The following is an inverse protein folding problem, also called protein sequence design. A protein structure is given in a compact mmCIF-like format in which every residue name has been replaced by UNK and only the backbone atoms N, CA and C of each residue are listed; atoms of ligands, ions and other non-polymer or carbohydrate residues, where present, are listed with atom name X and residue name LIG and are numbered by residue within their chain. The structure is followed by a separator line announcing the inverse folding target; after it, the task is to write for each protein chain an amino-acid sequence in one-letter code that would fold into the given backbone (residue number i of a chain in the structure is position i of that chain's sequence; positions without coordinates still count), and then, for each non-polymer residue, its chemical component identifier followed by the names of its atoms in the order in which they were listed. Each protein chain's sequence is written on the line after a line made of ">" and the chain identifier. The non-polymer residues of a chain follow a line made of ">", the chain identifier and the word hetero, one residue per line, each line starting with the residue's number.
data_IF_992048005939
#
_entry.id   IF_992048005939
#
_cell.length_a   1.000
_cell.length_b   1.000
_cell.length_c   1.000
_cell.angle_alpha   90.00
_cell.angle_beta   90.00
_cell.angle_gamma   90.00
#
_symmetry.space_group_name_H-M   'P 1'
#
loop_
_entity.id
_entity.type
_entity.pdbx_description
1 polymer ?
#
# COMPACT_ATOMS: atom_id res chain seq x y z
N UNK A 1 16.92 -10.51 -5.23
CA UNK A 1 15.88 -10.75 -4.60
C UNK A 1 15.66 -9.92 -3.60
N UNK A 2 15.96 -8.97 -3.24
CA UNK A 2 15.74 -7.81 -2.28
C UNK A 2 14.25 -6.81 -2.83
N UNK A 3 14.64 -6.44 -4.20
CA UNK A 3 14.08 -5.87 -5.23
C UNK A 3 11.76 -6.14 -4.88
N UNK A 4 12.00 -7.78 -5.35
CA UNK A 4 11.01 -8.50 -5.21
C UNK A 4 10.27 -8.51 -3.78
N UNK A 5 10.93 -7.82 -2.89
CA UNK A 5 10.33 -8.29 -1.38
C UNK A 5 9.60 -7.22 -0.80
N UNK A 6 10.51 -5.86 -1.52
CA UNK A 6 9.87 -4.65 -1.33
C UNK A 6 8.72 -4.10 -2.23
N UNK A 7 9.18 -4.79 -4.07
CA UNK A 7 8.00 -4.63 -4.60
C UNK A 7 6.43 -5.36 -4.45
N UNK A 8 6.66 -6.70 -3.13
CA UNK A 8 5.59 -7.21 -2.93
C UNK A 8 4.85 -6.65 -1.61
N UNK A 9 5.48 -6.46 -0.66
CA UNK A 9 4.96 -5.52 0.41
C UNK A 9 3.93 -3.97 -0.33
N UNK A 10 4.90 -3.60 -0.99
CA UNK A 10 4.46 -2.46 -1.30
C UNK A 10 2.79 -2.41 -2.38
N UNK A 11 3.10 -2.84 -3.31
CA UNK A 11 1.90 -3.87 -3.99
C UNK A 11 0.61 -4.59 -3.01
N UNK A 12 0.84 -5.42 -1.77
CA UNK A 12 0.26 -5.28 -0.64
C UNK A 12 -0.37 -4.83 -0.23
N UNK A 13 0.02 -3.57 0.48
CA UNK A 13 -0.16 -1.77 1.02
C UNK A 13 -1.44 -1.76 -0.01
N UNK A 14 -1.00 -1.48 -1.37
CA UNK A 14 -1.86 -0.87 -2.39
C UNK A 14 -3.38 -1.61 -2.10
N UNK A 15 -3.12 -2.86 -2.68
CA UNK A 15 -3.79 -3.88 -2.72
C UNK A 15 -5.23 -3.74 -1.37
N UNK A 16 -4.53 -3.50 -0.13
CA UNK A 16 -5.15 -3.63 0.89
C UNK A 16 -6.13 -2.22 1.06
N UNK A 17 -5.25 -1.17 0.67
CA UNK A 17 -6.25 0.06 0.89
C UNK A 17 -7.77 -0.27 -0.21
N UNK A 18 -7.00 -0.92 -1.68
CA UNK A 18 -8.02 -0.81 -2.45
C UNK A 18 -9.31 -1.48 -1.95
N UNK A 19 -9.12 -3.15 -1.52
CA UNK A 19 -9.91 -3.86 -0.64
C UNK A 19 -10.84 -2.96 0.37
N UNK A 20 -10.01 -1.91 1.13
CA UNK A 20 -10.53 -1.52 2.24
C UNK A 20 -11.82 -0.30 1.56
N UNK A 21 -11.14 0.10 0.49
CA UNK A 21 -12.07 1.35 -0.10
C UNK A 21 -13.44 0.67 -0.88
N UNK A 22 -13.08 0.00 -1.63
CA UNK A 22 -14.10 -1.33 -2.11
C UNK A 22 -15.50 -1.31 -1.17
N UNK A 23 -15.20 -1.90 -0.02
CA UNK A 23 -15.95 -2.41 0.96
C UNK A 23 -16.94 -1.40 1.49
N UNK A 24 -15.67 0.00 1.97
CA UNK A 24 -16.13 1.43 2.19
C UNK A 24 -17.63 1.58 1.73
N UNK A 25 -16.80 2.28 -0.03
CA UNK A 25 -17.94 2.47 -0.56
C UNK A 25 -18.95 2.03 -1.18
N UNK A 26 -18.95 0.19 -0.96
CA UNK A 26 -20.23 -0.74 -1.00
C UNK A 26 -20.98 -0.60 -0.05
N UNK A 27 -20.51 -0.81 1.16
CA UNK A 27 -21.63 -0.10 2.31
C UNK A 27 -22.14 1.54 2.47
N UNK A 28 -21.33 2.45 1.80
CA UNK A 28 -22.16 3.45 1.46
C UNK A 28 -23.09 3.78 0.92
N UNK A 29 -23.05 3.00 -0.28
CA UNK A 29 -23.97 2.89 -1.49
C UNK A 29 -24.83 2.26 -1.22
N UNK A 30 -25.34 1.04 -0.79
CA UNK A 30 -25.84 0.21 -0.67
C UNK A 30 -27.28 0.45 -1.04
N UNK A 31 -27.67 1.86 -0.22
CA UNK A 31 -28.90 2.20 -0.90
C UNK A 31 -29.21 2.71 -2.66
N UNK A 32 -27.75 2.40 -3.34
CA UNK A 32 -27.91 2.95 -4.30
C UNK A 32 -27.24 2.05 -5.53
N UNK A 33 -27.83 0.74 -4.71
CA UNK A 33 -26.94 -0.55 -5.12
C UNK A 33 -26.97 -0.75 -7.05
N UNK A 34 -27.66 -0.22 -7.65
CA UNK A 34 -28.09 -0.38 -9.34
C UNK A 34 -26.88 0.75 -9.68
N UNK A 35 -26.90 1.56 -9.37
CA UNK A 35 -25.67 2.77 -10.01
C UNK A 35 -24.32 2.20 -9.90
N UNK A 36 -23.83 1.96 -7.94
CA UNK A 36 -22.70 1.04 -8.13
C UNK A 36 -22.20 0.38 -8.68
N UNK A 37 -22.94 -0.70 -8.98
CA UNK A 37 -22.55 -1.60 -9.79
C UNK A 37 -21.71 -1.73 -11.10
N UNK A 38 -22.75 -0.50 -11.64
CA UNK A 38 -22.03 0.10 -13.18
C UNK A 38 -20.51 0.44 -13.21
N UNK A 39 -20.28 1.24 -11.88
CA UNK A 39 -19.28 1.96 -11.52
C UNK A 39 -17.88 1.10 -11.18
N UNK A 40 -18.08 -0.23 -10.61
CA UNK A 40 -17.49 -1.07 -9.68
C UNK A 40 -15.95 -1.28 -10.85
N UNK A 41 -15.97 -1.39 -12.14
CA UNK A 41 -15.20 -2.12 -12.83
C UNK A 41 -13.92 -0.93 -13.29
N UNK A 42 -14.98 0.21 -13.21
CA UNK A 42 -14.20 1.41 -13.46
C UNK A 42 -13.38 1.92 -12.24
N UNK A 43 -14.15 1.37 -11.15
CA UNK A 43 -12.97 1.97 -9.71
C UNK A 43 -12.21 0.97 -9.52
N UNK A 44 -12.11 0.09 -9.66
CA UNK A 44 -10.88 -1.04 -9.89
C UNK A 44 -10.13 -0.81 -10.85
N UNK A 45 -10.46 -0.40 -12.08
CA UNK A 45 -9.36 0.14 -13.26
C UNK A 45 -8.65 1.33 -12.84
N UNK A 46 -9.06 2.23 -12.07
CA UNK A 46 -8.79 3.50 -11.74
C UNK A 46 -8.03 3.54 -10.48
N UNK A 47 -8.26 2.45 -9.98
CA UNK A 47 -7.23 1.95 -8.66
C UNK A 47 -5.83 1.60 -8.87
N UNK A 48 -6.01 0.55 -9.70
CA UNK A 48 -4.91 -0.09 -9.99
C UNK A 48 -4.21 0.68 -10.86
N UNK A 49 -4.83 1.64 -12.25
CA UNK A 49 -3.98 2.32 -12.57
C UNK A 49 -3.07 3.54 -11.84
N UNK A 50 -3.73 4.23 -10.72
CA UNK A 50 -3.16 4.95 -9.62
C UNK A 50 -2.24 4.69 -8.83
N UNK A 51 -2.39 3.14 -8.66
CA UNK A 51 -1.45 2.27 -7.80
C UNK A 51 -0.26 2.24 -8.59
N UNK A 52 -0.21 1.97 -10.15
CA UNK A 52 0.68 1.94 -10.95
C UNK A 52 1.51 3.02 -11.15
N UNK A 53 0.74 3.69 -11.68
CA UNK A 53 1.54 5.64 -11.47
C UNK A 53 2.34 6.11 -10.58
N UNK A 54 1.88 5.68 -8.96
CA UNK A 54 2.51 6.36 -7.92
C UNK A 54 3.83 4.97 -8.07
N UNK A 55 3.40 3.96 -8.22
CA UNK A 55 5.04 2.71 -8.67
C UNK A 55 5.94 3.58 -9.89
N UNK A 56 5.27 3.77 -11.02
CA UNK A 56 6.16 4.09 -12.02
C UNK A 56 7.14 5.52 -11.53
N UNK A 57 6.15 6.08 -10.77
CA UNK A 57 6.68 7.58 -10.22
C UNK A 57 7.46 7.04 -8.91
N UNK A 58 7.91 6.21 -7.92
CA UNK A 58 8.37 6.34 -6.81
C UNK A 58 10.04 5.31 -7.67
N UNK A 59 9.25 4.41 -8.21
CA UNK A 59 10.55 4.11 -9.57
C UNK A 59 11.53 4.93 -10.01
N UNK A 60 10.89 5.86 -10.82
CA UNK A 60 11.70 6.44 -11.60
C UNK A 60 12.17 7.98 -10.65
N UNK A 61 11.95 8.32 -9.46
CA UNK A 61 12.33 9.45 -8.81
C UNK A 61 13.16 8.53 -7.54
N UNK A 62 12.99 7.13 -6.91
CA UNK A 62 13.87 7.13 -6.29
C UNK A 62 15.51 6.19 -7.09
N UNK A 63 15.11 5.77 -7.72
CA UNK A 63 16.08 5.29 -8.87
C UNK A 63 16.99 6.60 -8.92
N UNK A 64 16.53 7.42 -9.44
CA UNK A 64 17.44 8.32 -9.77
C UNK A 64 18.39 9.42 -8.68
N UNK A 65 18.24 9.08 -7.68
CA UNK A 65 18.21 9.65 -6.41
C UNK A 65 20.00 9.42 -6.05
N UNK A 66 19.99 8.01 -6.11
CA UNK A 66 21.25 7.30 -6.16
C UNK A 66 22.62 6.82 -7.01
N UNK A 67 22.02 7.38 -8.64
CA UNK A 67 22.87 6.76 -9.44
C UNK A 67 23.39 7.90 -10.39
N UNK A 68 25.09 7.78 -10.56
CA UNK A 68 25.51 8.86 -10.93
C UNK A 68 26.55 7.71 -12.17
N UNK A 69 26.47 8.81 -13.16
CA UNK A 69 27.17 7.92 -14.19
C UNK A 69 28.42 8.86 -13.94
N UNK A 70 30.08 8.21 -13.38
CA UNK A 70 31.09 8.58 -13.43
C UNK A 70 31.57 8.36 -14.56
N UNK A 71 32.42 9.21 -15.42
CA UNK A 71 33.36 8.80 -15.82
C UNK A 71 34.83 8.41 -15.50
N UNK A 72 35.25 7.17 -15.73
CA UNK A 72 36.31 6.94 -14.97
C UNK A 72 37.82 6.87 -15.89
N UNK A 73 38.58 8.10 -15.64
CA UNK A 73 39.29 8.83 -16.52
C UNK A 73 40.18 7.28 -16.95
N UNK A 74 40.96 6.89 -15.92
CA UNK A 74 41.52 5.55 -16.10
C UNK A 74 41.53 4.34 -16.50
N UNK A 75 40.21 4.01 -16.85
CA UNK A 75 39.93 3.04 -17.33
C UNK A 75 38.95 3.30 -18.53
N UNK A 76 38.62 4.39 -19.02
CA UNK A 76 37.84 4.88 -20.04
C UNK A 76 36.28 4.65 -20.45
N UNK A 77 35.89 4.21 -19.15
CA UNK A 77 34.90 3.69 -19.36
C UNK A 77 33.60 4.65 -18.32
N UNK A 78 32.15 4.36 -18.72
CA UNK A 78 31.12 5.40 -17.42
C UNK A 78 30.93 3.91 -16.65
N UNK A 79 31.23 4.19 -15.21
CA UNK A 79 30.81 3.63 -14.28
C UNK A 79 29.83 3.77 -13.74
N UNK A 80 28.48 3.12 -13.18
CA UNK A 80 27.33 3.75 -12.67
C UNK A 80 27.64 3.89 -10.99
N UNK A 81 28.07 4.69 -10.53
CA UNK A 81 28.15 5.33 -8.97
C UNK A 81 26.83 5.09 -8.50
N UNK A 82 26.26 3.78 -7.87
CA UNK A 82 24.97 3.55 -7.47
C UNK A 82 25.46 3.51 -6.02
N UNK A 83 25.15 4.67 -5.03
CA UNK A 83 25.48 4.68 -3.97
C UNK A 83 24.39 4.12 -3.28
N UNK A 84 24.08 2.52 -3.42
CA UNK A 84 23.36 2.05 -3.44
C UNK A 84 23.01 1.82 -1.43
N UNK A 85 23.25 2.00 -0.41
CA UNK A 85 23.16 1.86 0.86
C UNK A 85 21.96 2.86 1.07
N UNK A 86 22.49 4.42 0.47
CA UNK A 86 21.73 5.16 0.74
C UNK A 86 20.57 5.56 0.21
N UNK A 87 20.53 4.49 -0.96
CA UNK A 87 19.19 4.95 -1.84
C UNK A 87 18.18 3.93 -1.36
N UNK A 88 18.86 2.81 -1.25
CA UNK A 88 18.12 1.31 -0.50
C UNK A 88 17.27 1.89 0.83
N UNK A 89 18.06 2.72 2.38
CA UNK A 89 17.18 2.98 3.55
C UNK A 89 16.33 4.34 2.84
N UNK A 90 16.94 4.88 2.34
CA UNK A 90 15.88 5.66 1.78
C UNK A 90 14.42 5.43 1.51
N UNK A 91 14.63 4.07 0.54
CA UNK A 91 13.26 3.38 -0.07
C UNK A 91 12.21 2.84 0.98
N UNK A 92 13.26 1.96 2.12
CA UNK A 92 12.57 1.37 3.16
C UNK A 92 12.09 2.17 3.96
N UNK A 93 12.17 3.28 4.60
CA UNK A 93 12.03 4.18 5.15
C UNK A 93 10.73 4.75 4.84
N UNK A 94 10.81 4.93 3.31
CA UNK A 94 9.33 5.34 2.43
C UNK A 94 8.71 4.59 2.06
N UNK A 95 8.68 3.44 2.39
CA UNK A 95 7.43 2.35 2.39
C UNK A 95 7.14 2.34 3.82
N UNK A 96 8.19 2.20 5.12
CA UNK A 96 7.33 1.99 6.02
C UNK A 96 6.51 3.40 6.49
N UNK A 97 6.52 4.09 6.11
CA UNK A 97 5.76 5.60 6.31
C UNK A 97 4.46 5.31 5.34
N UNK A 98 4.73 5.35 3.87
CA UNK A 98 3.63 4.92 2.85
C UNK A 98 2.53 3.97 3.88
N UNK A 99 3.44 2.87 3.99
CA UNK A 99 2.24 1.59 4.92
C UNK A 99 2.04 1.86 6.28
N UNK A 100 2.17 2.70 6.85
CA UNK A 100 1.75 3.45 8.22
C UNK A 100 0.42 4.26 8.00
N UNK A 101 0.57 4.96 7.01
CA UNK A 101 -0.83 5.84 6.41
C UNK A 101 -1.50 5.22 5.77
N UNK A 102 -1.37 4.24 5.05
CA UNK A 102 -2.21 2.96 4.78
C UNK A 102 -3.04 2.84 5.66
N UNK A 103 -1.75 1.76 6.51
CA UNK A 103 -2.54 1.60 7.98
C UNK A 103 -3.52 2.34 8.54
N UNK A 104 -3.35 3.25 8.78
CA UNK A 104 -4.72 4.28 9.54
C UNK A 104 -5.47 4.77 8.75
N UNK A 105 -5.29 4.83 7.29
CA UNK A 105 -6.33 4.77 6.15
C UNK A 105 -7.44 4.25 6.29
N UNK A 106 -6.54 2.52 6.29
CA UNK A 106 -7.78 1.46 6.33
C UNK A 106 -8.48 1.32 7.62
N UNK A 107 -7.76 1.72 9.09
CA UNK A 107 -8.15 1.52 10.36
C UNK A 107 -9.64 2.81 10.31
N UNK A 108 -8.80 3.81 9.96
CA UNK A 108 -10.25 4.89 9.64
C UNK A 108 -11.41 4.05 9.08
N UNK A 109 -11.44 3.80 7.76
CA UNK A 109 -12.32 3.90 6.72
C UNK A 109 -12.96 2.33 7.61
N UNK A 110 -12.37 1.35 8.16
CA UNK A 110 -13.04 -0.03 9.10
C UNK A 110 -14.09 0.56 10.13
N UNK A 111 -13.70 1.21 10.69
CA UNK A 111 -14.17 1.95 11.94
C UNK A 111 -15.37 2.82 11.76
N UNK A 112 -15.50 3.58 10.16
CA UNK A 112 -16.50 4.30 9.49
C UNK A 112 -17.39 3.23 8.72
N UNK A 113 -16.64 2.56 8.41
CA UNK A 113 -17.89 1.16 7.65
C UNK A 113 -18.70 0.20 8.37
N UNK A 114 -18.11 0.00 9.97
CA UNK A 114 -18.77 -0.48 10.88
C UNK A 114 -19.45 0.22 11.29
N UNK A 115 -19.54 1.51 11.54
CA UNK A 115 -20.66 2.28 12.07
C UNK A 115 -21.69 2.90 11.34
N UNK A 116 -21.78 2.65 10.08
CA UNK A 116 -22.97 2.76 9.06
C UNK A 116 -23.33 1.56 9.35
N UNK A 117 -22.62 0.60 8.92
CA UNK A 117 -23.27 -1.37 8.87
C UNK A 117 -23.99 -1.30 10.02
N UNK A 118 -23.88 -0.78 11.52
CA UNK A 118 -24.64 -1.12 12.73
C UNK A 118 -25.74 0.20 12.55
N UNK A 119 -25.49 1.35 11.62
CA UNK A 119 -26.96 1.77 11.73
C UNK A 119 -27.94 1.95 10.57
N UNK A 120 -27.37 0.67 9.66
CA UNK A 120 -27.86 0.00 8.09
C UNK A 120 -28.55 -0.89 8.81
N UNK A 121 -28.05 -2.07 10.00
CA UNK A 121 -28.36 -3.36 10.13
C UNK A 121 -28.21 -3.52 11.60
N UNK A 122 -29.02 -2.72 12.41
CA UNK A 122 -29.44 -3.01 13.22
C UNK A 122 -30.08 -4.31 13.98
N UNK A 123 -30.64 -5.22 12.90
CA UNK A 123 -30.89 -6.71 13.16
C UNK A 123 -30.04 -7.86 12.61
N UNK A 124 -28.79 -7.55 11.92
CA UNK A 124 -28.15 -8.59 11.32
C UNK A 124 -27.02 -8.58 12.00
N UNK A 125 -26.33 -9.69 12.78
CA UNK A 125 -25.94 -9.24 13.58
C UNK A 125 -24.06 -10.49 12.63
N UNK A 126 -24.56 -11.15 11.76
CA UNK A 126 -24.11 -12.12 11.23
C UNK A 126 -23.29 -11.34 9.84
N UNK A 127 -23.80 -10.55 9.56
CA UNK A 127 -22.98 -9.02 8.11
C UNK A 127 -21.68 -8.59 8.93
N UNK A 128 -22.34 -8.43 10.25
CA UNK A 128 -21.32 -7.40 11.13
C UNK A 128 -19.95 -8.50 11.78
N UNK A 129 -20.06 -9.46 11.99
CA UNK A 129 -19.64 -10.70 12.56
C UNK A 129 -18.06 -10.58 11.35
N UNK A 130 -18.82 -11.00 9.90
CA UNK A 130 -17.76 -10.78 8.97
C UNK A 130 -17.39 -9.56 8.83
N UNK A 131 -17.88 -8.92 8.41
CA UNK A 131 -16.85 -7.31 7.91
C UNK A 131 -16.21 -7.11 9.09
N UNK A 132 -16.17 -7.66 10.83
CA UNK A 132 -15.50 -7.50 11.59
C UNK A 132 -13.90 -8.45 11.54
N UNK A 133 -14.45 -9.43 11.28
CA UNK A 133 -13.56 -10.80 11.10
C UNK A 133 -12.54 -10.19 9.90
N UNK A 134 -12.99 -9.66 8.95
CA UNK A 134 -11.83 -9.02 7.68
C UNK A 134 -11.53 -8.14 7.76
N UNK A 135 -11.84 -6.70 8.77
CA UNK A 135 -11.37 -5.75 9.23
C UNK A 135 -10.18 -6.16 9.98
N UNK A 136 -10.28 -7.32 10.86
CA UNK A 136 -9.34 -7.74 11.92
C UNK A 136 -8.16 -8.19 11.19
N UNK A 137 -8.29 -9.28 10.62
CA UNK A 137 -7.70 -10.02 9.21
C UNK A 137 -6.55 -8.75 8.86
N UNK A 138 -7.00 -7.70 8.25
CA UNK A 138 -6.99 -6.68 7.34
C UNK A 138 -5.98 -5.69 7.96
N UNK A 139 -5.91 -5.45 8.87
CA UNK A 139 -5.22 -5.09 10.37
C UNK A 139 -3.75 -5.69 10.48
N UNK A 140 -4.07 -6.89 10.88
CA UNK A 140 -2.82 -8.00 11.12
C UNK A 140 -1.97 -8.24 9.86
N UNK A 141 -2.71 -7.81 8.71
CA UNK A 141 -2.06 -8.02 7.60
C UNK A 141 -0.60 -6.42 7.52
N UNK A 142 -1.49 -5.39 7.79
CA UNK A 142 -0.59 -4.46 7.67
C UNK A 142 -0.01 -4.35 8.53
N UNK A 143 0.14 -4.60 9.96
CA UNK A 143 0.70 -5.31 11.49
C UNK A 143 1.93 -5.47 10.89
N UNK A 144 1.73 -6.82 10.61
CA UNK A 144 3.01 -8.03 9.98
C UNK A 144 3.65 -6.59 8.71
N UNK A 145 3.28 -6.53 7.77
CA UNK A 145 4.09 -5.64 6.90
C UNK A 145 4.95 -5.12 7.35
N UNK A 146 4.43 -3.91 8.46
CA UNK A 146 5.11 -3.05 9.17
C UNK A 146 5.63 -2.66 10.12
N UNK A 147 5.98 -4.57 10.70
CA UNK A 147 6.70 -5.37 11.87
C UNK A 147 7.96 -5.80 10.86
N UNK A 148 7.66 -6.31 9.50
CA UNK A 148 8.65 -6.70 9.00
C UNK A 148 9.85 -5.73 7.90
N UNK A 149 9.00 -4.69 7.59
CA UNK A 149 9.24 -3.21 7.49
C UNK A 149 10.53 -2.77 8.41
N UNK A 150 10.21 -2.84 9.90
CA UNK A 150 10.95 -2.45 11.13
C UNK A 150 12.03 -3.42 11.01
N UNK A 151 11.87 -4.64 10.96
CA UNK A 151 13.03 -5.51 10.95
C UNK A 151 13.97 -5.25 9.76
N UNK A 152 13.82 -4.94 8.77
CA UNK A 152 14.42 -5.03 7.40
C UNK A 152 15.43 -3.26 7.90
N UNK A 153 14.51 -2.53 8.31
CA UNK A 153 15.20 -1.28 8.39
C UNK A 153 16.24 -1.47 9.49
N UNK A 154 16.19 -2.39 10.54
CA UNK A 154 16.98 -1.99 11.35
C UNK A 154 18.04 -2.61 10.81
N UNK A 155 18.27 -3.91 10.23
CA UNK A 155 19.18 -4.89 9.88
C UNK A 155 20.35 -4.08 8.76
N UNK A 156 19.82 -2.63 8.24
CA UNK A 156 20.25 -1.73 7.44
C UNK A 156 21.28 -0.25 8.55
N UNK A 157 20.35 -0.34 9.61
CA UNK A 157 21.15 0.44 10.84
C UNK A 157 22.33 -0.09 11.31
N UNK A 158 22.22 -1.26 11.36
CA UNK A 158 24.02 -1.89 11.96
C UNK A 158 24.30 -2.44 10.55
#
# INVERSE_FOLDING_TARGET
>A
QRFLVGYALYAQNCITVLMTLDRFLAICYVRHFGHWQRWIPLYVFASFAATFALHAYMHYNVMQVGSRFIYNITLEYYTLDSNTWTTQRVSVTAQAIVGTVCMIACTVMNIRSLKRLRQLYKANKTIELSFFIIACFTFLAEAANVVILCLLAHSYWI
#
